data_IF_301260282560
#
_entry.id   IF_301260282560
#
_cell.length_a   1.000
_cell.length_b   1.000
_cell.length_c   1.000
_cell.angle_alpha   90.00
_cell.angle_beta   90.00
_cell.angle_gamma   90.00
#
_symmetry.space_group_name_H-M   'P 1'
#
loop_
_entity.id
_entity.type
_entity.pdbx_description
1 polymer ?
#
# COMPACT_ATOMS: atom_id res chain seq x y z
N UNK A 1 25.96 82.60 16.54
CA UNK A 1 26.71 81.52 15.72
C UNK A 1 25.53 80.87 14.98
N UNK A 2 25.48 80.40 13.78
CA UNK A 2 24.66 80.59 12.86
C UNK A 2 24.16 79.62 12.42
N UNK A 3 23.42 79.95 10.88
CA UNK A 3 23.55 80.92 9.83
C UNK A 3 22.81 82.05 10.06
N UNK A 4 23.30 82.68 9.59
CA UNK A 4 23.15 84.21 9.21
C UNK A 4 22.04 85.06 8.71
N UNK A 5 21.38 85.64 8.84
CA UNK A 5 21.14 86.60 8.69
C UNK A 5 19.68 86.59 7.32
N UNK A 6 18.00 87.33 7.60
CA UNK A 6 18.34 88.88 7.52
C UNK A 6 17.02 89.18 8.59
N UNK A 7 17.52 90.67 8.99
CA UNK A 7 17.04 91.48 9.56
C UNK A 7 15.41 92.44 8.76
N UNK A 8 14.29 92.57 8.82
CA UNK A 8 14.20 93.93 9.12
C UNK A 8 13.12 94.52 9.58
N UNK A 9 12.93 95.43 10.31
CA UNK A 9 11.31 96.07 11.18
C UNK A 9 10.60 96.86 9.58
N UNK A 10 9.51 97.02 10.46
CA UNK A 10 8.76 98.64 10.58
C UNK A 10 7.43 98.36 11.13
N UNK A 11 7.15 98.70 12.07
CA UNK A 11 6.68 100.11 12.71
C UNK A 11 4.34 99.61 12.78
N UNK A 12 4.16 99.96 14.07
CA UNK A 12 2.91 101.10 14.70
C UNK A 12 1.94 101.01 13.73
N UNK A 13 0.75 100.56 14.58
CA UNK A 13 0.03 101.25 15.40
C UNK A 13 -1.33 102.19 14.22
N UNK A 14 -2.66 102.41 14.63
CA UNK A 14 -3.84 101.39 14.93
C UNK A 14 -4.93 102.11 14.56
N UNK A 15 -6.48 101.46 14.95
CA UNK A 15 -7.68 101.95 14.97
C UNK A 15 -8.35 101.09 13.56
N UNK A 16 -9.38 101.12 13.85
CA UNK A 16 -11.08 101.55 13.58
C UNK A 16 -11.82 99.93 14.03
N UNK A 17 -12.82 100.27 14.94
CA UNK A 17 -13.83 99.16 14.91
C UNK A 17 -14.90 99.05 14.15
N UNK A 18 -15.33 97.89 13.80
CA UNK A 18 -16.72 97.36 13.24
C UNK A 18 -17.72 96.44 13.18
N UNK A 19 -18.32 96.15 14.07
CA UNK A 19 -19.46 95.65 13.90
C UNK A 19 -19.54 93.58 13.58
N UNK A 20 -19.68 92.94 14.32
CA UNK A 20 -20.58 91.79 14.27
C UNK A 20 -21.24 91.33 12.92
N UNK A 21 -21.14 90.07 12.87
CA UNK A 21 -21.73 88.39 13.46
C UNK A 21 -21.12 87.35 13.41
N UNK A 22 -21.63 86.66 14.54
CA UNK A 22 -21.41 85.35 14.65
C UNK A 22 -21.53 84.42 13.80
N UNK A 23 -21.15 83.91 13.39
CA UNK A 23 -21.52 82.69 12.34
C UNK A 23 -21.33 81.36 13.36
N UNK A 24 -22.17 80.81 13.31
CA UNK A 24 -22.63 79.43 14.39
C UNK A 24 -21.45 78.93 13.48
N UNK A 25 -20.69 78.00 14.61
CA UNK A 25 -20.12 76.42 14.11
C UNK A 25 -21.27 75.42 14.85
N UNK A 26 -21.33 75.23 13.78
CA UNK A 26 -22.34 74.05 13.42
C UNK A 26 -21.25 72.90 13.52
N UNK A 27 -21.22 72.01 14.59
CA UNK A 27 -20.90 70.89 15.45
C UNK A 27 -21.53 69.80 14.47
N UNK A 28 -21.41 69.98 13.23
CA UNK A 28 -21.57 68.40 12.34
C UNK A 28 -20.82 67.05 13.34
N UNK A 29 -21.65 66.91 14.07
CA UNK A 29 -20.78 65.76 15.14
C UNK A 29 -21.69 64.86 13.78
N UNK A 30 -20.64 64.49 13.00
CA UNK A 30 -20.96 63.19 11.97
C UNK A 30 -20.69 62.11 12.69
N UNK A 31 -21.99 61.56 12.67
CA UNK A 31 -22.32 59.95 13.31
C UNK A 31 -21.50 59.49 12.98
N UNK A 32 -20.64 58.70 13.54
CA UNK A 32 -19.61 57.73 13.79
C UNK A 32 -20.25 56.41 13.65
N UNK A 33 -21.19 56.67 14.56
CA UNK A 33 -22.27 55.15 14.93
C UNK A 33 -22.47 54.10 13.55
N UNK A 34 -22.81 54.49 12.49
CA UNK A 34 -22.23 53.21 11.12
C UNK A 34 -21.54 52.75 10.88
N UNK A 35 -20.12 53.57 10.99
CA UNK A 35 -18.49 53.02 10.97
C UNK A 35 -18.23 51.62 12.05
N UNK A 36 -18.73 52.03 13.31
CA UNK A 36 -18.40 51.30 14.80
C UNK A 36 -18.89 49.84 14.66
N UNK A 37 -20.60 50.34 13.90
CA UNK A 37 -21.52 49.27 13.96
C UNK A 37 -20.91 48.01 13.13
N UNK A 38 -20.21 48.61 11.54
CA UNK A 38 -19.83 47.56 10.48
C UNK A 38 -18.65 47.38 10.82
N UNK A 39 -17.91 47.69 11.45
CA UNK A 39 -16.65 47.18 12.08
C UNK A 39 -16.64 45.96 12.64
N UNK A 40 -17.69 46.18 13.96
CA UNK A 40 -17.90 45.16 15.26
C UNK A 40 -18.76 43.83 14.63
N UNK A 41 -19.35 44.06 13.08
CA UNK A 41 -20.39 43.26 12.50
C UNK A 41 -18.95 42.54 11.25
N UNK A 42 -17.79 43.18 11.10
CA UNK A 42 -16.95 42.52 10.55
C UNK A 42 -16.05 41.86 11.26
N UNK A 43 -15.11 42.17 12.59
CA UNK A 43 -14.82 41.40 13.74
C UNK A 43 -15.93 40.09 14.09
N UNK A 44 -16.91 40.49 13.87
CA UNK A 44 -17.28 38.93 14.48
C UNK A 44 -17.47 37.98 13.43
N UNK A 45 -17.79 38.34 12.10
CA UNK A 45 -17.32 37.22 10.76
C UNK A 45 -16.16 37.15 10.75
N UNK A 46 -14.73 38.11 11.02
CA UNK A 46 -13.87 37.27 10.79
C UNK A 46 -13.70 36.02 12.35
N UNK A 47 -13.69 36.69 13.47
CA UNK A 47 -14.21 35.77 14.65
C UNK A 47 -14.92 34.41 14.36
N UNK A 48 -15.72 34.28 13.97
CA UNK A 48 -16.73 33.15 13.63
C UNK A 48 -16.18 32.27 12.16
N UNK A 49 -14.84 32.61 11.31
CA UNK A 49 -14.76 32.12 10.31
C UNK A 49 -13.10 31.35 11.64
N UNK A 50 -12.68 32.27 12.03
CA UNK A 50 -11.05 31.88 12.94
C UNK A 50 -11.90 30.61 13.46
N UNK A 51 -12.85 30.59 14.13
CA UNK A 51 -13.48 29.45 15.22
C UNK A 51 -13.82 27.93 14.40
N UNK A 52 -14.36 28.33 13.36
CA UNK A 52 -14.83 27.49 12.46
C UNK A 52 -13.70 26.66 11.72
N UNK A 53 -12.53 27.61 11.23
CA UNK A 53 -11.13 27.06 10.96
C UNK A 53 -10.47 26.20 11.58
N UNK A 54 -10.63 27.07 13.18
CA UNK A 54 -9.63 25.81 14.59
C UNK A 54 -10.11 24.86 14.64
N UNK A 55 -11.87 24.56 14.31
CA UNK A 55 -12.34 23.17 14.24
C UNK A 55 -12.06 22.23 13.49
N UNK A 56 -12.46 22.83 12.43
CA UNK A 56 -11.85 22.31 10.80
C UNK A 56 -10.15 21.47 10.91
N UNK A 57 -9.52 22.40 11.59
CA UNK A 57 -7.60 22.39 11.55
C UNK A 57 -7.61 20.70 12.37
N UNK A 58 -8.35 21.09 13.73
CA UNK A 58 -8.53 20.46 14.94
C UNK A 58 -9.07 18.45 14.16
N UNK A 59 -10.31 19.02 13.58
CA UNK A 59 -10.91 17.95 13.08
C UNK A 59 -10.08 16.86 12.27
N UNK A 60 -9.47 17.52 11.19
CA UNK A 60 -8.54 16.68 10.33
C UNK A 60 -7.24 16.37 11.39
N UNK A 61 -6.56 16.96 11.87
CA UNK A 61 -5.67 16.43 12.70
C UNK A 61 -6.01 14.83 13.57
N UNK A 62 -7.28 15.30 14.53
CA UNK A 62 -7.83 14.08 14.64
C UNK A 62 -8.45 12.82 13.65
N UNK A 63 -8.29 13.16 12.79
CA UNK A 63 -9.22 12.05 11.86
C UNK A 63 -7.54 11.16 11.37
N UNK A 64 -6.59 12.39 11.14
CA UNK A 64 -4.95 11.87 10.70
C UNK A 64 -4.53 10.97 11.89
N UNK A 65 -4.28 11.04 12.91
CA UNK A 65 -4.54 10.27 14.07
C UNK A 65 -5.38 8.78 14.40
N UNK A 66 -6.03 9.04 13.83
CA UNK A 66 -7.51 7.72 13.54
C UNK A 66 -6.94 7.10 12.45
N UNK A 67 -7.12 7.41 11.67
CA UNK A 67 -6.31 6.62 10.28
C UNK A 67 -4.88 6.17 10.78
N UNK A 68 -3.84 7.07 11.12
CA UNK A 68 -2.29 6.39 11.57
C UNK A 68 -2.67 5.30 12.45
N UNK A 69 -3.64 5.07 13.63
CA UNK A 69 -3.08 4.13 14.63
C UNK A 69 -4.56 2.73 13.85
N UNK A 70 -5.64 3.01 13.27
CA UNK A 70 -6.13 2.04 12.38
C UNK A 70 -5.19 1.41 11.35
N UNK A 71 -4.40 2.17 10.32
CA UNK A 71 -3.75 1.43 9.62
C UNK A 71 -2.54 0.51 10.13
N UNK A 72 -1.92 1.16 11.22
CA UNK A 72 -1.15 0.53 12.50
C UNK A 72 -1.40 -0.68 12.61
N UNK A 73 -2.56 -1.26 13.44
CA UNK A 73 -3.06 -1.65 13.80
C UNK A 73 -3.99 -2.68 13.14
N UNK A 74 -4.26 -2.46 11.79
CA UNK A 74 -4.77 -3.55 10.77
C UNK A 74 -3.43 -4.07 10.00
N UNK A 75 -2.72 -3.51 10.08
CA UNK A 75 -1.13 -4.05 9.71
C UNK A 75 -0.51 -5.36 10.41
N UNK A 76 -0.29 -5.24 11.96
CA UNK A 76 -0.25 -5.47 12.93
C UNK A 76 -0.80 -6.96 12.69
N UNK A 77 -2.39 -6.76 12.95
CA UNK A 77 -3.40 -7.48 12.41
C UNK A 77 -3.38 -8.94 11.79
N UNK A 78 -3.06 -8.61 10.30
CA UNK A 78 -2.65 -9.15 9.56
C UNK A 78 -1.49 -9.82 9.17
N UNK A 79 -0.54 -9.43 9.61
CA UNK A 79 0.82 -9.75 9.57
C UNK A 79 0.78 -11.04 10.72
N UNK A 80 0.13 -11.29 12.10
CA UNK A 80 0.04 -11.97 12.63
C UNK A 80 -0.28 -13.23 12.52
N UNK A 81 -1.23 -12.75 11.92
CA UNK A 81 -2.27 -14.49 11.47
C UNK A 81 -1.09 -15.13 10.36
N UNK A 82 -0.89 -14.22 9.25
CA UNK A 82 0.47 -14.90 8.33
C UNK A 82 1.74 -15.54 9.06
N UNK A 83 2.07 -14.45 10.39
CA UNK A 83 3.34 -15.49 11.26
C UNK A 83 2.71 -16.96 11.92
N UNK A 84 1.17 -16.92 12.44
CA UNK A 84 0.41 -17.87 12.64
C UNK A 84 0.37 -19.01 12.16
N UNK A 85 -0.35 -18.67 10.74
CA UNK A 85 -0.22 -19.91 9.75
C UNK A 85 1.05 -20.42 9.40
N UNK A 86 2.16 -19.53 9.04
CA UNK A 86 3.22 -19.85 8.50
C UNK A 86 4.01 -21.25 9.70
N UNK A 87 3.92 -20.65 11.29
CA UNK A 87 3.97 -21.74 12.38
C UNK A 87 3.12 -22.50 12.07
N UNK A 88 2.05 -22.67 11.97
CA UNK A 88 1.13 -23.96 12.24
C UNK A 88 1.50 -24.94 10.88
N UNK A 89 1.62 -24.61 9.45
CA UNK A 89 2.77 -25.08 8.29
C UNK A 89 3.67 -25.62 8.80
N UNK A 90 4.66 -25.25 9.72
CA UNK A 90 5.62 -25.53 10.18
C UNK A 90 5.33 -27.06 10.65
N UNK A 91 4.71 -26.65 12.02
CA UNK A 91 4.20 -27.81 12.98
C UNK A 91 3.90 -28.85 11.88
N UNK A 92 2.93 -28.79 11.03
CA UNK A 92 2.37 -29.56 9.92
C UNK A 92 3.83 -30.20 9.30
N UNK A 93 5.01 -29.82 8.90
CA UNK A 93 6.16 -30.32 8.28
C UNK A 93 6.48 -30.88 9.17
N UNK A 94 6.60 -30.86 10.67
CA UNK A 94 7.52 -31.84 11.50
C UNK A 94 6.38 -32.82 11.79
N UNK A 95 5.16 -32.83 11.77
CA UNK A 95 4.33 -34.00 11.82
C UNK A 95 4.49 -34.96 10.51
N UNK A 96 4.38 -34.31 9.33
CA UNK A 96 5.36 -35.20 8.23
C UNK A 96 5.88 -35.97 8.40
N UNK A 97 7.40 -35.52 9.03
CA UNK A 97 8.19 -36.34 9.25
C UNK A 97 8.06 -37.23 10.13
N UNK A 98 7.17 -37.06 11.47
CA UNK A 98 6.78 -37.93 11.95
C UNK A 98 6.39 -39.12 11.36
N UNK A 99 5.18 -38.72 10.22
CA UNK A 99 4.59 -39.58 9.84
C UNK A 99 5.33 -40.95 8.97
N UNK A 100 6.09 -39.97 8.53
CA UNK A 100 7.32 -40.97 7.82
C UNK A 100 8.04 -41.54 8.30
N UNK A 101 8.33 -41.44 9.41
CA UNK A 101 9.25 -41.97 10.51
C UNK A 101 8.57 -43.33 10.75
N UNK A 102 7.13 -43.06 11.00
CA UNK A 102 6.42 -44.61 11.38
C UNK A 102 6.14 -45.31 9.85
N UNK A 103 6.35 -44.72 8.95
CA UNK A 103 6.00 -45.38 7.48
C UNK A 103 6.43 -46.40 7.18
N UNK A 104 7.24 -47.18 8.13
CA UNK A 104 8.10 -48.27 7.63
C UNK A 104 7.51 -49.63 7.47
N UNK A 105 6.04 -49.75 7.68
CA UNK A 105 5.32 -50.93 7.95
C UNK A 105 3.76 -50.65 7.43
N UNK A 106 3.17 -50.17 6.73
CA UNK A 106 1.85 -50.19 5.88
C UNK A 106 1.40 -49.04 5.34
N UNK A 107 0.35 -49.88 4.24
CA UNK A 107 -0.07 -48.55 2.71
C UNK A 107 -0.78 -47.74 3.53
N UNK A 108 -1.48 -47.80 4.90
CA UNK A 108 -2.45 -47.30 5.36
C UNK A 108 -2.06 -45.68 5.36
N UNK A 109 -0.92 -45.47 5.80
CA UNK A 109 -0.04 -43.98 5.86
C UNK A 109 0.24 -42.76 4.51
N UNK A 110 -0.32 -43.36 3.40
CA UNK A 110 -0.64 -42.77 2.18
C UNK A 110 -1.60 -41.97 2.63
N UNK A 111 -2.67 -41.82 3.10
CA UNK A 111 -3.83 -40.94 3.25
C UNK A 111 -3.66 -39.95 4.34
N UNK A 112 -2.86 -40.13 5.27
CA UNK A 112 -2.36 -39.28 6.46
C UNK A 112 -1.38 -38.49 5.83
N UNK A 113 -0.47 -38.45 4.87
CA UNK A 113 0.42 -37.43 4.04
C UNK A 113 -0.37 -36.68 3.29
N UNK A 114 -1.68 -37.27 2.97
CA UNK A 114 -2.38 -36.56 1.40
C UNK A 114 -3.41 -35.38 2.51
N UNK A 115 -3.85 -36.63 3.55
CA UNK A 115 -4.30 -35.16 4.49
C UNK A 115 -3.59 -34.21 5.00
N UNK A 116 -2.69 -34.48 5.62
CA UNK A 116 -1.52 -33.32 6.10
C UNK A 116 -1.57 -32.22 4.73
N UNK A 117 -1.24 -32.83 3.53
CA UNK A 117 -0.88 -31.59 2.47
C UNK A 117 -1.82 -30.69 2.03
N UNK A 118 -2.97 -31.55 2.15
CA UNK A 118 -4.43 -31.04 1.92
C UNK A 118 -4.52 -29.29 3.24
N UNK A 119 -4.48 -30.27 4.46
CA UNK A 119 -4.29 -29.31 5.52
C UNK A 119 -3.80 -27.87 5.19
N UNK A 120 -2.23 -28.39 4.55
CA UNK A 120 -1.32 -27.20 4.60
C UNK A 120 -1.76 -26.26 3.30
N UNK A 121 -2.18 -26.89 2.63
CA UNK A 121 -2.84 -25.92 1.11
C UNK A 121 -4.13 -25.07 1.69
N UNK A 122 -4.77 -25.83 2.53
CA UNK A 122 -5.94 -25.11 3.10
C UNK A 122 -5.69 -24.14 4.20
N UNK A 123 -4.22 -24.03 4.99
CA UNK A 123 -3.28 -22.81 5.80
C UNK A 123 -3.11 -21.50 5.28
N UNK A 124 -2.82 -21.89 3.42
CA UNK A 124 -2.34 -20.74 2.33
C UNK A 124 -3.22 -20.33 2.29
N UNK A 125 -4.89 -19.84 2.61
CA UNK A 125 -6.04 -19.66 2.20
C UNK A 125 -6.73 -18.97 3.56
N UNK A 126 -6.61 -20.16 4.79
CA UNK A 126 -7.54 -19.54 5.07
C UNK A 126 -6.47 -18.88 6.27
N UNK A 127 -5.36 -19.03 6.67
CA UNK A 127 -4.24 -18.25 7.60
C UNK A 127 -4.21 -16.44 6.97
N UNK A 128 -4.30 -15.84 5.56
CA UNK A 128 -3.98 -14.92 5.07
C UNK A 128 -5.61 -14.35 5.21
N UNK A 129 -6.87 -15.19 5.08
CA UNK A 129 -8.19 -14.68 5.02
C UNK A 129 -8.32 -14.08 6.58
N UNK A 130 -8.01 -14.99 7.24
CA UNK A 130 -8.11 -14.94 8.95
C UNK A 130 -7.51 -13.33 8.69
N UNK A 131 -6.36 -12.98 8.43
CA UNK A 131 -5.34 -12.05 8.23
C UNK A 131 -6.72 -10.66 7.42
N UNK A 132 -7.02 -11.14 6.53
CA UNK A 132 -8.02 -9.98 5.98
C UNK A 132 -9.23 -9.78 6.92
N UNK A 133 -9.80 -10.41 7.27
CA UNK A 133 -10.98 -10.44 8.94
C UNK A 133 -10.48 -9.62 9.83
N UNK A 134 -9.32 -9.87 9.81
CA UNK A 134 -8.87 -9.50 11.37
C UNK A 134 -8.52 -7.69 11.16
N UNK A 135 -7.55 -7.26 10.04
CA UNK A 135 -7.56 -5.87 9.82
C UNK A 135 -8.88 -5.78 9.72
N UNK A 136 -9.60 -6.10 9.35
CA UNK A 136 -10.92 -5.00 9.30
C UNK A 136 -11.50 -4.87 11.03
N UNK A 137 -11.62 -5.69 11.17
CA UNK A 137 -12.20 -5.93 12.94
C UNK A 137 -11.06 -4.96 13.71
N UNK A 138 -9.60 -4.68 13.04
CA UNK A 138 -8.65 -3.64 13.99
C UNK A 138 -9.02 -2.10 13.52
N UNK A 139 -8.79 -1.92 12.40
CA UNK A 139 -9.60 -0.76 11.68
C UNK A 139 -11.15 -0.04 12.14
N UNK A 140 -12.14 -1.20 12.16
CA UNK A 140 -13.47 -0.76 12.60
C UNK A 140 -12.96 -0.15 14.38
N UNK A 141 -12.09 -1.19 14.99
CA UNK A 141 -12.08 -0.78 16.37
C UNK A 141 -11.44 0.60 16.60
N UNK A 142 -10.74 1.22 16.05
CA UNK A 142 -10.00 2.49 15.37
C UNK A 142 -11.23 3.03 14.99
N UNK A 143 -11.99 2.93 14.96
CA UNK A 143 -13.67 4.04 14.08
C UNK A 143 -13.57 4.35 12.71
N UNK A 144 -12.89 3.39 12.04
CA UNK A 144 -12.86 3.51 10.68
C UNK A 144 -14.09 2.94 10.08
N UNK A 145 -14.82 4.05 8.87
CA UNK A 145 -15.92 3.61 8.73
C UNK A 145 -15.79 2.36 7.47
N UNK A 146 -16.44 1.86 6.87
CA UNK A 146 -16.77 1.05 5.91
C UNK A 146 -16.65 1.79 4.36
N UNK A 147 -15.62 1.81 3.31
CA UNK A 147 -15.18 2.02 2.13
C UNK A 147 -15.84 1.18 1.33
N UNK A 148 -17.00 1.46 0.61
CA UNK A 148 -17.72 1.03 -0.12
C UNK A 148 -17.22 0.83 -1.93
N UNK A 149 -16.26 1.84 -1.72
CA UNK A 149 -15.13 1.40 -2.88
C UNK A 149 -14.49 -0.03 -2.67
N UNK A 150 -13.58 -0.17 -1.34
CA UNK A 150 -12.97 -1.58 -0.88
C UNK A 150 -13.65 -2.62 -0.96
N UNK A 151 -15.30 -2.59 -0.30
CA UNK A 151 -16.41 -3.15 -0.90
C UNK A 151 -16.81 -4.49 -2.00
N UNK A 152 -16.93 -3.09 -2.73
CA UNK A 152 -17.42 -3.68 -4.16
C UNK A 152 -16.37 -4.21 -4.96
N UNK A 153 -15.06 -3.68 -4.80
CA UNK A 153 -14.06 -4.12 -5.79
C UNK A 153 -13.78 -5.92 -5.09
N UNK A 154 -13.85 -5.64 -3.97
CA UNK A 154 -13.28 -7.27 -3.23
C UNK A 154 -14.77 -8.16 -3.59
N UNK A 155 -15.88 -7.70 -3.32
CA UNK A 155 -16.84 -8.41 -3.48
C UNK A 155 -16.96 -8.89 -5.16
N UNK A 156 -16.87 -7.88 -5.88
CA UNK A 156 -16.67 -8.75 -7.58
C UNK A 156 -15.78 -9.03 -7.68
N UNK A 157 -14.13 -9.20 -6.99
CA UNK A 157 -13.31 -10.25 -7.22
C UNK A 157 -13.64 -11.64 -6.74
N UNK A 158 -14.31 -11.94 -5.43
CA UNK A 158 -15.28 -12.72 -5.01
C UNK A 158 -15.70 -13.57 -6.24
N UNK A 159 -16.57 -12.61 -6.74
CA UNK A 159 -17.40 -13.41 -8.23
C UNK A 159 -16.27 -13.67 -9.63
N UNK A 160 -15.36 -12.99 -9.58
CA UNK A 160 -14.08 -13.25 -10.19
C UNK A 160 -13.47 -15.08 -10.22
N UNK A 161 -12.97 -14.89 -8.93
CA UNK A 161 -12.92 -16.24 -8.25
C UNK A 161 -13.58 -17.30 -8.57
N UNK A 162 -14.63 -17.23 -7.93
CA UNK A 162 -16.29 -18.48 -8.45
C UNK A 162 -16.56 -18.45 -9.99
N UNK A 163 -16.85 -17.50 -10.78
CA UNK A 163 -17.37 -17.70 -11.91
C UNK A 163 -16.09 -18.14 -12.89
N UNK A 164 -14.98 -17.43 -12.78
CA UNK A 164 -14.21 -17.33 -14.32
C UNK A 164 -12.33 -18.17 -13.76
N UNK A 165 -12.16 -18.33 -12.48
CA UNK A 165 -11.37 -19.02 -12.17
C UNK A 165 -11.35 -20.73 -12.48
N UNK A 166 -12.25 -20.90 -12.26
CA UNK A 166 -12.55 -22.49 -12.68
C UNK A 166 -11.98 -22.71 -14.05
N UNK A 167 -11.97 -21.88 -15.00
CA UNK A 167 -11.45 -21.85 -16.02
C UNK A 167 -10.60 -22.45 -16.89
N UNK A 168 -9.22 -21.67 -15.63
CA UNK A 168 -7.80 -21.38 -16.02
C UNK A 168 -6.45 -21.16 -14.88
N UNK A 169 -7.41 -21.84 -13.95
CA UNK A 169 -6.94 -22.14 -12.45
C UNK A 169 -7.10 -23.57 -12.04
N UNK A 170 -6.15 -24.18 -11.43
CA UNK A 170 -6.26 -25.86 -11.47
C UNK A 170 -6.34 -25.68 -9.32
N UNK A 171 -7.12 -26.17 -9.00
CA UNK A 171 -7.88 -25.63 -7.49
C UNK A 171 -6.44 -26.62 -6.46
N UNK A 172 -6.01 -25.77 -5.23
CA UNK A 172 -4.83 -26.24 -4.82
C UNK A 172 -5.18 -27.07 -3.91
N UNK A 173 -6.42 -27.69 -3.59
CA UNK A 173 -7.34 -28.40 -2.64
C UNK A 173 -8.51 -28.38 -3.57
N UNK A 174 -9.40 -30.08 -2.89
CA UNK A 174 -11.01 -29.98 -3.58
C UNK A 174 -11.91 -28.94 -2.43
N UNK A 175 -12.25 -28.02 -3.70
CA UNK A 175 -13.53 -26.83 -2.88
C UNK A 175 -12.62 -25.80 -2.83
N UNK A 176 -11.41 -25.45 -3.01
CA UNK A 176 -10.56 -24.24 -2.55
C UNK A 176 -11.32 -22.98 -3.61
N UNK A 177 -11.17 -22.92 -4.38
CA UNK A 177 -12.26 -21.39 -4.95
C UNK A 177 -13.26 -21.28 -4.31
N UNK A 178 -14.31 -22.34 -4.06
CA UNK A 178 -15.88 -22.10 -3.42
C UNK A 178 -15.35 -20.87 -2.22
N UNK A 179 -14.46 -21.89 -1.30
CA UNK A 179 -14.32 -21.81 0.04
C UNK A 179 -13.60 -20.80 0.02
N UNK A 180 -12.66 -20.01 -0.69
CA UNK A 180 -11.64 -18.82 -1.04
C UNK A 180 -12.68 -17.67 -1.16
N UNK A 181 -13.66 -17.70 -1.95
CA UNK A 181 -15.02 -16.79 -2.94
C UNK A 181 -15.92 -16.74 -1.28
N UNK A 182 -16.30 -17.18 -1.03
CA UNK A 182 -16.74 -17.40 0.35
C UNK A 182 -16.45 -17.04 1.40
N UNK A 183 -14.68 -17.22 1.89
CA UNK A 183 -14.57 -16.07 2.84
C UNK A 183 -14.83 -14.60 2.41
N UNK A 184 -14.23 -14.17 1.35
CA UNK A 184 -14.35 -12.79 0.59
C UNK A 184 -15.51 -12.46 0.85
N UNK A 185 -16.81 -13.01 0.13
CA UNK A 185 -18.38 -12.42 0.53
C UNK A 185 -18.55 -12.32 2.32
N UNK A 186 -18.21 -13.01 2.75
CA UNK A 186 -18.48 -13.19 4.21
C UNK A 186 -17.43 -11.71 4.73
N UNK A 187 -16.61 -11.23 4.44
CA UNK A 187 -15.46 -10.27 4.71
C UNK A 187 -16.98 -8.85 4.42
N UNK A 188 -16.69 -9.19 3.19
CA UNK A 188 -17.60 -7.66 2.36
C UNK A 188 -18.98 -7.75 2.85
N UNK A 189 -19.71 -8.53 3.42
CA UNK A 189 -20.78 -8.76 4.07
C UNK A 189 -20.54 -7.65 5.06
N UNK A 190 -19.79 -7.75 6.16
CA UNK A 190 -19.88 -6.90 7.33
C UNK A 190 -19.37 -5.61 6.80
N UNK A 191 -19.00 -5.26 5.14
CA UNK A 191 -18.50 -3.98 4.84
C UNK A 191 -16.52 -4.12 5.09
N UNK A 192 -15.92 -3.37 4.30
CA UNK A 192 -14.52 -2.97 3.84
C UNK A 192 -14.04 -1.86 4.39
N UNK A 193 -13.57 -1.31 5.77
CA UNK A 193 -13.21 -0.47 6.07
C UNK A 193 -11.49 -0.07 5.89
N UNK A 194 -10.73 -1.02 5.50
CA UNK A 194 -9.20 -1.62 5.51
C UNK A 194 -9.24 -2.06 3.82
N UNK A 195 -8.02 -1.38 3.12
CA UNK A 195 -7.91 -2.16 1.69
C UNK A 195 -6.40 -2.93 1.64
N UNK A 196 -6.48 -3.93 1.26
CA UNK A 196 -4.89 -4.85 1.23
C UNK A 196 -4.07 -4.36 0.28
N UNK A 197 -3.21 -3.38 0.21
CA UNK A 197 -2.23 -2.68 -0.48
C UNK A 197 -1.33 -3.71 -1.13
N UNK A 198 -0.85 -4.68 -1.11
CA UNK A 198 -0.07 -5.85 -1.36
C UNK A 198 -1.11 -7.28 -1.97
N UNK A 199 -2.09 -6.80 -2.19
CA UNK A 199 -2.61 -8.13 -2.69
C UNK A 199 -2.22 -8.61 -3.80
N UNK A 200 -1.16 -9.85 -4.64
CA UNK A 200 -1.07 -10.41 -5.86
C UNK A 200 -2.36 -10.84 -6.24
N UNK A 201 -3.06 -10.88 -7.66
CA UNK A 201 -4.10 -11.73 -7.83
C UNK A 201 -3.58 -12.61 -9.01
N UNK A 202 -4.07 -13.80 -9.29
CA UNK A 202 -3.80 -14.35 -10.06
C UNK A 202 -3.74 -14.44 -11.77
N UNK A 203 -4.57 -13.18 -12.10
CA UNK A 203 -4.77 -12.46 -12.88
C UNK A 203 -4.07 -11.40 -13.62
N UNK A 204 -2.82 -10.84 -12.41
CA UNK A 204 -1.81 -10.03 -12.57
C UNK A 204 -0.93 -10.03 -13.55
N UNK A 205 -0.75 -9.00 -14.26
CA UNK A 205 -0.14 -9.07 -15.22
C UNK A 205 1.33 -9.02 -15.25
N UNK A 206 2.20 -9.93 -15.90
CA UNK A 206 3.48 -10.59 -15.41
C UNK A 206 4.73 -9.27 -16.01
N UNK A 207 5.82 -9.18 -15.38
CA UNK A 207 7.36 -8.32 -15.74
C UNK A 207 6.90 -6.70 -15.68
N UNK A 208 7.94 -6.40 -15.82
CA UNK A 208 7.98 -4.41 -16.20
C UNK A 208 7.58 -4.19 -17.40
N UNK A 209 6.22 -3.50 -17.59
CA UNK A 209 5.98 -2.95 -18.51
C UNK A 209 5.78 -1.35 -18.00
N UNK A 210 5.59 -0.89 -19.15
CA UNK A 210 5.93 0.89 -18.67
C UNK A 210 4.44 1.09 -18.51
N UNK A 211 3.46 0.46 -19.17
CA UNK A 211 1.77 1.26 -18.79
C UNK A 211 1.19 0.10 -17.45
N UNK A 212 1.99 -0.48 -16.65
CA UNK A 212 2.18 -0.97 -15.21
C UNK A 212 2.80 -0.14 -14.42
N UNK A 213 3.49 1.00 -15.03
CA UNK A 213 4.34 1.80 -14.27
C UNK A 213 3.05 2.95 -13.85
N UNK A 214 3.08 3.40 -12.85
CA UNK A 214 2.20 4.65 -12.00
C UNK A 214 3.51 5.42 -12.45
N UNK A 215 4.55 5.85 -12.45
CA UNK A 215 5.53 6.52 -12.74
C UNK A 215 5.57 7.52 -13.88
N UNK A 216 5.28 6.36 -14.97
CA UNK A 216 5.25 6.93 -16.60
C UNK A 216 3.64 7.42 -16.62
N UNK A 217 2.32 7.45 -16.14
CA UNK A 217 1.47 8.64 -16.15
C UNK A 217 1.94 9.85 -14.64
N UNK A 218 2.72 9.81 -13.95
CA UNK A 218 2.56 10.70 -13.54
C UNK A 218 3.87 11.82 -13.98
N UNK A 219 4.53 10.87 -14.79
CA UNK A 219 5.86 11.87 -15.57
C UNK A 219 4.85 12.29 -16.86
N UNK A 220 3.79 11.88 -17.43
CA UNK A 220 3.10 12.38 -18.67
C UNK A 220 1.94 13.43 -18.10
N UNK A 221 1.93 13.27 -16.42
CA UNK A 221 0.56 14.41 -16.39
C UNK A 221 1.67 15.31 -15.87
N UNK A 222 2.77 15.16 -15.28
CA UNK A 222 3.31 16.50 -15.70
C UNK A 222 4.76 16.99 -16.10
N UNK A 223 4.63 16.25 -17.14
CA UNK A 223 5.78 16.50 -18.26
C UNK A 223 7.34 16.65 -17.75
N UNK A 224 7.27 15.23 -16.84
CA UNK A 224 8.77 15.08 -16.22
C UNK A 224 9.54 14.54 -16.88
N UNK A 225 10.18 15.15 -18.15
CA UNK A 225 10.94 15.12 -19.27
C UNK A 225 12.31 14.14 -19.05
N UNK A 226 12.80 14.33 -17.49
CA UNK A 226 14.21 13.98 -17.08
C UNK A 226 14.11 12.53 -16.87
N UNK A 227 12.57 12.13 -16.45
CA UNK A 227 12.33 10.77 -16.14
C UNK A 227 12.19 9.89 -17.13
N UNK A 228 11.49 10.42 -18.62
CA UNK A 228 11.58 9.65 -19.64
C UNK A 228 13.22 9.52 -20.26
N UNK A 229 13.60 10.89 -19.89
CA UNK A 229 15.77 10.26 -20.48
C UNK A 229 16.29 9.11 -19.59
N UNK A 230 15.83 8.98 -18.49
CA UNK A 230 16.16 8.15 -17.49
C UNK A 230 15.75 6.57 -17.84
N UNK A 231 14.39 6.91 -18.25
CA UNK A 231 13.77 5.41 -18.11
C UNK A 231 13.36 4.88 -19.56
N UNK A 232 12.34 5.60 -20.11
CA UNK A 232 11.68 5.23 -21.27
C UNK A 232 12.17 6.00 -22.57
N UNK A 233 13.51 6.55 -22.89
CA UNK A 233 13.69 7.51 -23.58
C UNK A 233 13.66 6.89 -25.22
N UNK A 234 13.73 5.73 -25.39
CA UNK A 234 13.66 5.11 -26.86
C UNK A 234 12.26 5.36 -26.67
N UNK A 235 11.35 4.58 -26.03
CA UNK A 235 9.50 5.10 -25.93
C UNK A 235 9.33 6.49 -26.36
N UNK A 236 9.91 7.71 -25.84
CA UNK A 236 9.67 8.79 -25.88
C UNK A 236 10.37 9.22 -27.68
N UNK A 237 10.83 8.47 -28.25
CA UNK A 237 11.71 8.81 -29.57
C UNK A 237 10.98 8.23 -30.45
N UNK A 238 10.45 6.86 -30.24
CA UNK A 238 10.25 5.98 -31.18
C UNK A 238 8.89 5.64 -31.42
N UNK A 239 8.24 6.07 -30.01
CA UNK A 239 6.42 5.57 -29.95
C UNK A 239 5.75 6.90 -31.32
N UNK A 240 4.62 5.61 -32.26
CA UNK A 240 3.97 6.33 -32.79
C UNK A 240 2.58 5.80 -32.17
N UNK A 241 2.21 5.14 -32.46
CA UNK A 241 0.80 4.56 -31.92
C UNK A 241 0.88 2.84 -31.00
N UNK A 242 -0.85 2.94 -30.02
CA UNK A 242 -0.85 1.80 -29.61
C UNK A 242 -0.44 0.69 -29.70
N UNK A 243 -0.21 0.49 -30.94
CA UNK A 243 0.20 -0.88 -31.37
C UNK A 243 1.87 -1.27 -31.17
N UNK A 244 2.55 -0.01 -31.36
CA UNK A 244 4.45 0.01 -30.69
C UNK A 244 4.33 -0.52 -29.03
N UNK A 245 3.63 -0.44 -28.22
CA UNK A 245 3.46 -1.20 -26.88
C UNK A 245 3.86 -3.08 -27.00
N UNK A 246 4.97 -3.15 -26.50
CA UNK A 246 4.96 -4.79 -26.08
C UNK A 246 3.87 -5.43 -25.71
N UNK A 247 3.52 -6.72 -26.18
CA UNK A 247 2.60 -7.71 -25.73
C UNK A 247 2.41 -7.49 -24.09
N UNK A 248 1.69 -6.75 -23.38
CA UNK A 248 1.20 -7.50 -22.03
C UNK A 248 1.12 -9.00 -22.14
N UNK A 249 2.22 -9.39 -21.25
CA UNK A 249 2.12 -11.56 -20.73
C UNK A 249 0.99 -11.17 -19.58
N UNK A 250 0.41 -12.53 -19.07
CA UNK A 250 -0.22 -12.81 -17.86
C UNK A 250 0.05 -14.03 -17.87
N UNK A 251 0.23 -14.27 -16.54
CA UNK A 251 0.73 -15.63 -16.28
C UNK A 251 -0.30 -16.87 -16.73
N UNK A 252 0.45 -17.62 -17.63
CA UNK A 252 -0.66 -18.27 -18.63
C UNK A 252 -1.14 -20.01 -17.87
N UNK A 253 -0.35 -19.96 -16.62
CA UNK A 253 -0.92 -21.07 -15.70
C UNK A 253 -0.14 -20.89 -14.07
N UNK A 254 -0.94 -20.00 -13.43
CA UNK A 254 -0.79 -19.41 -11.79
C UNK A 254 -0.85 -20.69 -11.16
N UNK A 255 0.20 -21.15 -10.13
CA UNK A 255 0.33 -22.27 -9.38
C UNK A 255 -0.47 -21.19 -8.14
N UNK A 256 -2.04 -21.95 -7.62
CA UNK A 256 -2.79 -21.35 -6.81
C UNK A 256 -2.09 -21.83 -5.13
N UNK A 257 -0.80 -21.54 -5.24
CA UNK A 257 -0.33 -22.24 -3.42
C UNK A 257 -0.40 -20.86 -2.10
N UNK A 258 -0.59 -20.18 -2.50
CA UNK A 258 -0.94 -18.84 -1.75
C UNK A 258 -2.25 -17.93 -2.44
N UNK A 259 -2.13 -17.47 -0.87
CA UNK A 259 -3.46 -16.20 -0.62
C UNK A 259 -3.05 -15.35 -1.68
N UNK A 260 -4.12 -14.64 -2.99
CA UNK A 260 -3.86 -13.54 -3.23
C UNK A 260 -4.01 -12.40 -2.67
N UNK A 261 -4.59 -12.57 -0.96
CA UNK A 261 -4.60 -11.50 -0.37
C UNK A 261 -3.77 -11.78 1.11
N UNK A 262 -2.39 -10.81 1.57
CA UNK A 262 -1.85 -11.67 2.52
C UNK A 262 -0.90 -12.51 2.25
N UNK A 263 -0.51 -12.84 0.83
CA UNK A 263 -0.09 -14.66 0.43
C UNK A 263 1.02 -14.63 1.65
N UNK A 264 1.77 -15.88 1.76
CA UNK A 264 2.49 -16.24 2.79
C UNK A 264 4.23 -16.93 1.94
N UNK A 265 3.65 -16.48 0.52
CA UNK A 265 5.33 -16.40 -0.58
C UNK A 265 5.37 -17.76 -0.39
N UNK A 266 5.09 -19.14 -0.04
CA UNK A 266 5.38 -20.36 -0.14
C UNK A 266 5.32 -21.07 -1.40
N UNK A 267 6.61 -22.17 -1.34
CA UNK A 267 6.26 -23.24 -2.44
C UNK A 267 5.95 -24.69 -2.43
N UNK A 268 5.28 -25.28 -3.14
CA UNK A 268 5.40 -26.94 -3.21
C UNK A 268 6.67 -27.59 -3.76
N UNK A 269 7.69 -28.44 -3.06
CA UNK A 269 8.86 -29.14 -3.20
C UNK A 269 8.73 -30.64 -3.37
N UNK A 270 8.59 -31.57 -3.84
CA UNK A 270 9.03 -32.85 -3.60
C UNK A 270 10.00 -33.28 -3.53
N UNK A 271 10.62 -33.94 -2.37
CA UNK A 271 12.22 -34.18 -1.96
C UNK A 271 12.27 -35.23 -1.05
N UNK A 272 13.24 -36.01 -1.18
CA UNK A 272 13.75 -37.02 0.45
C UNK A 272 14.57 -35.74 1.40
N UNK A 273 13.90 -35.50 2.49
CA UNK A 273 15.20 -34.95 3.78
C UNK A 273 15.68 -35.83 4.80
N UNK A 274 17.28 -35.54 3.80
CA UNK A 274 18.08 -35.97 4.36
C UNK A 274 19.02 -35.71 5.29
N UNK A 275 18.83 -34.62 5.38
CA UNK A 275 19.84 -33.46 6.22
C UNK A 275 19.69 -33.47 7.30
N UNK A 276 20.67 -34.26 8.05
CA UNK A 276 20.68 -34.35 9.38
C UNK A 276 21.06 -33.03 10.23
N UNK A 277 21.29 -32.29 9.88
CA UNK A 277 20.53 -30.85 10.57
C UNK A 277 19.66 -30.36 10.64
N UNK A 278 18.89 -30.84 9.73
CA UNK A 278 17.20 -29.90 9.69
C UNK A 278 16.32 -30.92 10.28
N UNK A 279 16.89 -32.19 10.49
CA UNK A 279 16.17 -33.63 11.14
C UNK A 279 15.86 -33.04 12.70
N UNK A 280 17.32 -32.98 12.77
CA UNK A 280 17.66 -32.85 14.57
C UNK A 280 16.80 -31.87 15.08
N UNK A 281 17.01 -30.25 14.11
CA UNK A 281 16.25 -29.37 14.69
C UNK A 281 14.45 -29.23 14.71
N UNK A 282 14.08 -29.86 13.61
CA UNK A 282 12.72 -31.13 13.49
C UNK A 282 12.19 -31.46 15.09
N UNK A 283 13.18 -32.21 15.28
CA UNK A 283 13.37 -33.02 16.34
C UNK A 283 13.06 -31.96 17.92
N UNK A 284 13.83 -31.03 17.99
CA UNK A 284 14.24 -29.94 18.98
C UNK A 284 13.08 -29.42 19.22
N UNK A 285 12.24 -28.73 17.75
CA UNK A 285 11.16 -27.89 17.87
C UNK A 285 10.20 -29.05 17.99
N UNK A 286 10.10 -30.42 17.64
CA UNK A 286 8.69 -30.98 18.00
C UNK A 286 8.42 -31.09 19.45
N UNK A 287 9.86 -31.62 20.37
CA UNK A 287 9.85 -31.22 21.67
C UNK A 287 9.38 -29.84 22.70
N UNK A 288 9.99 -29.05 22.00
CA UNK A 288 9.55 -27.41 22.15
C UNK A 288 7.99 -27.06 22.56
N UNK A 289 7.30 -27.65 21.01
CA UNK A 289 5.75 -27.58 20.86
C UNK A 289 5.02 -28.50 21.66
N UNK A 290 5.49 -29.54 21.73
CA UNK A 290 5.04 -30.82 22.91
C UNK A 290 4.34 -31.12 21.50
N UNK A 291 4.63 -31.96 20.40
CA UNK A 291 4.47 -32.42 19.33
C UNK A 291 4.84 -33.70 19.69
N UNK A 292 3.98 -34.90 19.12
CA UNK A 292 3.46 -36.67 19.26
C UNK A 292 5.28 -36.41 19.86
N UNK A 293 4.99 -37.77 20.79
CA UNK A 293 6.15 -38.10 21.42
C UNK A 293 7.48 -39.05 20.28
N UNK A 294 6.85 -39.23 19.07
CA UNK A 294 7.61 -40.03 18.04
C UNK A 294 9.20 -39.42 17.71
N UNK A 295 10.57 -39.94 17.67
CA UNK A 295 11.48 -39.16 16.99
C UNK A 295 11.05 -39.03 15.86
N UNK A 296 11.50 -37.31 15.15
CA UNK A 296 12.19 -37.41 13.98
C UNK A 296 13.09 -38.14 13.36
N UNK A 297 12.91 -39.24 12.56
CA UNK A 297 13.80 -40.08 11.90
C UNK A 297 13.15 -40.46 10.37
N UNK A 298 13.82 -39.64 9.77
CA UNK A 298 13.95 -40.14 8.24
C UNK A 298 14.56 -41.27 7.70
N UNK A 299 13.84 -42.98 8.07
CA UNK A 299 15.03 -43.65 7.93
C UNK A 299 14.74 -43.94 6.27
N UNK A 300 15.40 -44.94 5.58
CA UNK A 300 15.20 -44.50 3.85
C UNK A 300 13.87 -45.11 3.31
N UNK A 301 12.70 -44.39 3.50
CA UNK A 301 11.96 -44.89 2.79
C UNK A 301 11.70 -44.40 1.50
N UNK A 302 11.16 -45.37 0.23
CA UNK A 302 10.72 -45.01 -0.82
C UNK A 302 9.68 -43.85 -1.53
N UNK A 303 9.40 -43.33 -0.26
CA UNK A 303 8.13 -42.34 -0.50
C UNK A 303 9.08 -40.60 -0.78
N UNK A 304 8.70 -40.16 -1.92
CA UNK A 304 9.19 -38.77 -1.93
C UNK A 304 8.01 -37.65 -1.70
N UNK A 305 8.31 -37.28 -0.39
CA UNK A 305 6.76 -36.64 0.20
C UNK A 305 7.26 -34.88 -0.57
N UNK A 306 5.50 -34.45 -0.64
CA UNK A 306 5.73 -33.12 -1.17
C UNK A 306 6.10 -32.14 0.61
N UNK A 307 6.55 -31.16 0.42
CA UNK A 307 7.33 -30.12 1.49
C UNK A 307 6.70 -28.42 1.11
N UNK A 308 6.05 -28.32 2.25
CA UNK A 308 6.28 -26.60 1.96
C UNK A 308 7.00 -26.15 2.41
N UNK A 309 7.93 -25.22 1.16
CA UNK A 309 9.63 -24.77 1.48
C UNK A 309 8.93 -23.07 1.48
N UNK A 310 9.72 -22.41 2.02
CA UNK A 310 10.14 -21.12 1.65
C UNK A 310 9.85 -20.97 -0.11
N UNK A 311 9.08 -19.57 -0.53
CA UNK A 311 9.13 -19.49 -1.79
C UNK A 311 10.59 -18.49 -2.43
N UNK A 312 10.57 -17.88 -3.61
CA UNK A 312 11.71 -17.54 -3.86
C UNK A 312 11.29 -15.83 -3.02
N UNK A 313 10.64 -15.15 -2.65
CA UNK A 313 10.58 -13.98 -2.27
C UNK A 313 11.20 -13.74 -0.70
N UNK A 314 11.33 -15.32 -0.09
CA UNK A 314 12.23 -15.11 1.46
C UNK A 314 13.29 -14.81 0.64
N UNK A 315 13.99 -15.51 -0.08
CA UNK A 315 15.65 -15.44 -0.30
C UNK A 315 16.43 -13.81 -0.76
N UNK A 316 15.40 -12.96 -0.69
CA UNK A 316 15.84 -11.88 -1.19
C UNK A 316 16.50 -11.22 0.29
N UNK A 317 17.54 -10.25 0.57
CA UNK A 317 17.64 -9.56 1.89
C UNK A 317 16.41 -8.66 1.90
N UNK A 318 16.17 -8.22 2.88
CA UNK A 318 15.25 -7.25 3.81
C UNK A 318 15.60 -6.20 3.09
N UNK A 319 14.69 -5.09 1.82
CA UNK A 319 14.89 -4.22 1.18
C UNK A 319 15.50 -3.16 2.19
N UNK A 320 15.40 -2.76 3.78
CA UNK A 320 15.71 -2.03 4.59
C UNK A 320 17.17 -2.36 5.06
N UNK A 321 18.13 -3.78 4.34
CA UNK A 321 19.17 -3.64 4.33
C UNK A 321 19.89 -3.44 3.06
N UNK A 322 19.37 -2.63 2.57
CA UNK A 322 20.14 -1.60 0.98
C UNK A 322 20.55 -0.43 1.94
N UNK A 323 21.84 -0.37 1.08
CA UNK A 323 23.18 0.86 1.08
C UNK A 323 22.04 1.68 0.83
N UNK A 324 20.65 2.14 0.03
CA UNK A 324 20.13 3.35 -0.11
C UNK A 324 18.80 3.40 0.57
N UNK A 325 18.63 2.40 1.78
CA UNK A 325 17.44 2.65 2.39
C UNK A 325 17.67 3.78 3.52
N UNK A 326 16.52 5.13 4.16
CA UNK A 326 17.07 6.00 4.75
C UNK A 326 17.00 5.19 6.41
N UNK A 327 17.41 3.97 6.85
CA UNK A 327 17.65 3.62 8.10
C UNK A 327 19.05 3.49 8.74
N UNK A 328 18.79 3.71 10.03
CA UNK A 328 20.24 4.04 11.01
C UNK A 328 20.48 2.94 11.71
N UNK A 329 21.90 2.54 11.23
CA UNK A 329 22.09 1.27 11.69
C UNK A 329 21.95 -0.18 10.66
N UNK A 330 22.44 -1.32 11.77
CA UNK A 330 22.31 -2.91 10.16
C UNK A 330 21.07 -3.06 11.15
N UNK A 331 20.67 -3.72 10.04
CA UNK A 331 19.35 -5.08 10.30
C UNK A 331 20.28 -6.26 10.48
N UNK A 332 19.55 -6.50 12.14
CA UNK A 332 20.41 -8.12 12.56
C UNK A 332 19.52 -8.76 11.01
N UNK A 333 20.80 -9.87 11.67
CA UNK A 333 21.07 -10.84 10.30
C UNK A 333 20.10 -11.95 10.45
N UNK A 334 18.97 -11.91 11.78
CA UNK A 334 17.95 -13.09 11.78
C UNK A 334 16.84 -12.30 11.71
N UNK A 335 16.78 -10.93 10.85
CA UNK A 335 15.53 -10.43 11.06
C UNK A 335 15.61 -10.40 9.04
N UNK A 336 16.75 -9.96 8.87
CA UNK A 336 17.15 -10.06 6.79
C UNK A 336 16.61 -10.74 6.40
N UNK A 337 15.21 -11.10 6.31
CA UNK A 337 14.86 -12.10 5.21
C UNK A 337 13.42 -10.98 4.84
N UNK A 338 13.40 -10.52 3.24
CA UNK A 338 12.02 -11.19 2.78
C UNK A 338 11.06 -11.52 3.06
N UNK A 339 9.74 -11.92 1.67
CA UNK A 339 8.44 -12.99 2.09
C UNK A 339 7.42 -12.28 2.65
N UNK A 340 6.69 -12.90 3.09
CA UNK A 340 5.30 -12.90 3.58
C UNK A 340 5.29 -11.25 4.69
N UNK A 341 4.04 -10.47 4.13
CA UNK A 341 4.16 -9.37 5.13
C UNK A 341 2.52 -9.00 4.57
N UNK A 342 2.41 -7.95 5.06
CA UNK A 342 0.90 -6.84 4.68
C UNK A 342 1.00 -5.45 4.65
N UNK A 343 0.09 -5.14 3.45
CA UNK A 343 0.28 -3.43 3.61
C UNK A 343 -0.84 -3.37 3.39
N UNK A 344 -1.05 -1.85 4.12
CA UNK A 344 -2.85 -1.28 4.19
C UNK A 344 -3.22 -0.10 3.86
N UNK A 345 -4.33 -0.03 3.55
CA UNK A 345 -4.72 1.56 3.25
C UNK A 345 -6.09 1.61 3.95
N UNK A 346 -6.16 3.03 4.61
CA UNK A 346 -7.10 3.73 5.81
C UNK A 346 -7.40 4.84 4.80
N UNK A 347 -9.18 4.96 4.20
CA UNK A 347 -8.96 6.08 3.59
C UNK A 347 -10.47 6.51 4.17
N UNK A 348 -10.29 7.73 5.04
CA UNK A 348 -11.04 8.61 5.45
C UNK A 348 -11.56 10.14 5.76
N UNK A 349 -12.96 10.18 5.45
CA UNK A 349 -13.18 12.03 5.15
C UNK A 349 -13.11 12.34 6.18
N UNK A 350 -12.59 14.20 6.26
CA UNK A 350 -12.99 14.55 7.40
C UNK A 350 -14.36 15.14 7.44
N UNK A 351 -15.64 15.21 8.02
CA UNK A 351 -16.50 16.21 7.34
C UNK A 351 -16.52 17.15 7.98
N UNK A 352 -15.87 18.39 7.45
CA UNK A 352 -15.48 19.95 7.53
C UNK A 352 -17.03 20.28 7.90
N UNK A 353 -16.66 21.84 8.76
CA UNK A 353 -17.80 22.82 9.11
C UNK A 353 -17.71 24.11 8.17
N UNK A 354 -16.50 24.25 7.66
CA UNK A 354 -16.03 25.76 7.04
C UNK A 354 -16.95 25.22 5.53
N UNK A 355 -17.90 26.13 5.16
CA UNK A 355 -18.58 26.23 3.98
C UNK A 355 -17.56 26.61 2.93
N UNK A 356 -17.83 25.86 1.53
CA UNK A 356 -16.59 25.80 0.61
C UNK A 356 -15.44 25.42 0.77
N UNK A 357 -15.13 25.03 2.18
CA UNK A 357 -13.94 24.17 2.23
C UNK A 357 -14.17 22.65 1.81
N UNK A 358 -13.49 21.78 0.58
CA UNK A 358 -13.52 20.49 0.59
C UNK A 358 -12.30 19.93 0.20
N UNK A 359 -11.91 18.98 1.44
CA UNK A 359 -10.43 18.31 1.85
C UNK A 359 -10.78 17.24 1.32
N UNK A 360 -10.01 16.52 -0.06
CA UNK A 360 -9.62 14.92 -0.19
C UNK A 360 -9.50 14.27 0.98
N UNK A 361 -10.18 13.29 0.32
CA UNK A 361 -9.99 11.53 1.73
C UNK A 361 -8.58 12.17 2.33
N UNK A 362 -8.23 12.13 3.49
CA UNK A 362 -7.28 11.99 4.46
C UNK A 362 -6.78 10.03 4.04
N UNK A 363 -5.99 9.93 3.64
CA UNK A 363 -5.45 8.23 3.09
C UNK A 363 -4.10 8.30 4.13
N UNK A 364 -3.92 6.51 4.60
CA UNK A 364 -2.82 6.50 5.39
C UNK A 364 -2.45 5.03 4.40
N UNK A 365 -1.41 4.83 4.34
CA UNK A 365 -0.69 3.66 4.11
C UNK A 365 0.36 3.17 5.90
N UNK A 366 0.33 1.72 5.98
CA UNK A 366 1.12 0.79 6.86
C UNK A 366 1.32 -0.61 6.36
N UNK A 367 2.62 -1.01 6.72
CA UNK A 367 2.81 -2.39 6.07
C UNK A 367 3.53 -2.92 7.88
N UNK A 368 3.80 -4.55 7.75
CA UNK A 368 3.83 -4.79 8.92
C UNK A 368 4.28 -6.39 8.61
N UNK A 369 4.81 -6.97 9.31
CA UNK A 369 5.20 -8.50 8.63
C UNK A 369 5.75 -9.52 9.99
N UNK A 370 5.55 -10.79 9.47
CA UNK A 370 6.04 -11.58 10.80
C UNK A 370 7.36 -11.59 10.68
N UNK A 371 7.66 -11.76 12.12
CA UNK A 371 8.97 -11.75 11.95
C UNK A 371 9.75 -12.78 13.48
N UNK A 372 10.63 -13.37 13.39
CA UNK A 372 11.74 -14.27 14.35
C UNK A 372 12.58 -15.29 13.94
N UNK A 373 13.09 -15.96 14.19
CA UNK A 373 14.33 -16.73 13.72
C UNK A 373 14.16 -18.50 14.63
N UNK A 374 14.57 -19.08 14.10
CA UNK A 374 15.07 -20.65 14.49
C UNK A 374 15.73 -20.64 15.98
N UNK A 375 16.71 -19.99 15.81
CA UNK A 375 17.74 -20.30 17.27
C UNK A 375 18.21 -18.37 16.90
N UNK A 376 18.93 -17.91 17.96
CA UNK A 376 19.14 -16.35 17.99
C UNK A 376 19.52 -15.64 16.76
N UNK A 377 20.11 -16.62 16.39
CA UNK A 377 21.03 -15.94 15.00
C UNK A 377 20.77 -16.41 13.71
N UNK A 378 19.84 -17.81 13.81
CA UNK A 378 19.33 -18.03 12.24
C UNK A 378 18.15 -17.97 11.66
N UNK A 379 18.47 -17.63 10.59
CA UNK A 379 17.28 -16.61 10.11
C UNK A 379 16.41 -18.32 9.57
N UNK A 380 14.86 -17.81 9.59
CA UNK A 380 13.75 -19.07 9.61
C UNK A 380 14.13 -19.71 7.87
N UNK A 381 14.55 -18.98 7.17
CA UNK A 381 14.72 -19.46 5.86
C UNK A 381 15.83 -20.49 5.47
N UNK A 382 17.07 -20.66 6.36
CA UNK A 382 18.27 -20.91 6.34
C UNK A 382 17.89 -22.51 6.15
N UNK A 383 16.56 -23.79 6.46
CA UNK A 383 16.41 -24.49 6.18
C UNK A 383 15.44 -24.72 5.19
N UNK A 384 15.45 -23.96 4.28
CA UNK A 384 14.05 -23.46 3.31
C UNK A 384 13.06 -24.61 3.37
N UNK A 385 12.93 -25.32 4.17
CA UNK A 385 11.48 -25.67 4.62
C UNK A 385 10.87 -25.09 5.77
N UNK A 386 9.60 -24.85 5.69
CA UNK A 386 8.65 -23.78 6.81
C UNK A 386 9.46 -24.89 8.13
N UNK A 387 9.86 -24.17 8.72
CA UNK A 387 9.61 -24.88 10.37
C UNK A 387 8.89 -23.17 11.46
N UNK A 388 8.56 -23.58 12.62
CA UNK A 388 7.52 -22.88 13.77
C UNK A 388 9.05 -21.79 14.16
N UNK A 389 8.91 -20.10 13.74
CA UNK A 389 10.06 -19.89 13.81
C UNK A 389 9.51 -17.97 14.50
N UNK A 390 8.29 -17.97 13.49
CA UNK A 390 7.59 -16.41 13.93
C UNK A 390 7.21 -16.43 15.32
N UNK A 391 8.10 -15.41 15.81
CA UNK A 391 7.12 -14.86 17.52
C UNK A 391 6.73 -13.76 17.60
N UNK A 392 6.96 -12.79 16.49
CA UNK A 392 6.16 -11.60 16.47
C UNK A 392 5.31 -11.16 15.23
N UNK A 393 4.97 -10.18 15.38
CA UNK A 393 4.73 -8.96 14.18
C UNK A 393 4.79 -8.11 14.09
N UNK A 394 5.37 -7.26 13.15
CA UNK A 394 6.09 -5.37 13.73
C UNK A 394 5.95 -4.84 11.94
N UNK A 395 5.69 -3.17 12.95
CA UNK A 395 4.86 -2.60 11.31
C UNK A 395 7.06 -2.35 10.99
N UNK A 396 6.93 -2.05 9.79
CA UNK A 396 7.68 -2.23 8.96
C UNK A 396 7.37 -0.79 7.66
N UNK A 397 8.65 -0.03 7.27
CA UNK A 397 8.56 0.80 6.14
C UNK A 397 7.25 0.29 4.81
N UNK A 398 6.91 1.17 4.75
CA UNK A 398 6.32 0.65 3.37
C UNK A 398 6.85 0.54 2.12
N UNK A 399 7.84 1.09 2.22
CA UNK A 399 8.85 0.83 0.59
C UNK A 399 9.60 -0.48 1.05
N UNK A 400 9.48 -0.97 2.40
CA UNK A 400 10.32 -2.32 2.66
C UNK A 400 9.49 -3.29 2.23
N UNK A 401 8.20 -3.24 2.06
CA UNK A 401 6.91 -3.83 2.19
C UNK A 401 7.01 -4.46 0.46
N UNK A 402 5.73 -5.77 0.38
CA UNK A 402 5.42 -5.99 -1.41
C UNK A 402 5.03 -5.02 -1.98
N UNK A 403 3.95 -3.95 -1.56
CA UNK A 403 3.34 -2.93 -1.78
C UNK A 403 3.76 -2.66 -3.33
N UNK A 404 3.47 -2.33 -4.58
CA UNK A 404 4.17 -1.47 -5.19
C UNK A 404 4.48 -0.29 -4.86
N UNK A 405 5.82 0.05 -5.94
CA UNK A 405 6.54 0.97 -4.96
C UNK A 405 5.79 2.31 -4.90
N UNK A 406 6.47 2.57 -3.88
CA UNK A 406 5.44 4.00 -3.50
C UNK A 406 4.07 3.76 -2.32
N UNK A 407 3.94 2.86 -1.89
CA UNK A 407 3.12 1.74 -0.91
C UNK A 407 1.71 2.67 -1.21
N UNK A 408 1.33 2.57 -2.54
CA UNK A 408 -0.11 2.75 -2.59
C UNK A 408 -0.80 2.01 -3.70
N UNK A 409 -1.43 1.23 -3.42
CA UNK A 409 -2.57 0.27 -3.96
C UNK A 409 -3.58 1.49 -4.39
N UNK A 410 -3.82 2.21 -5.30
CA UNK A 410 -4.70 3.07 -6.09
C UNK A 410 -5.75 2.57 -6.78
N UNK A 411 -7.10 2.06 -5.89
CA UNK A 411 -8.19 1.38 -6.61
C UNK A 411 -8.68 1.58 -8.23
N UNK A 412 -8.27 2.68 -8.49
CA UNK A 412 -8.01 3.68 -9.70
C UNK A 412 -7.45 2.89 -10.71
N UNK A 413 -6.17 2.97 -10.82
CA UNK A 413 -4.78 2.24 -10.72
C UNK A 413 -5.51 1.09 -11.45
N UNK A 414 -5.55 0.34 -10.34
CA UNK A 414 -5.80 -0.87 -10.47
C UNK A 414 -6.90 -1.21 -11.27
N UNK A 415 -8.11 -0.25 -11.32
CA UNK A 415 -9.15 -0.47 -12.30
C UNK A 415 -9.13 -0.38 -13.93
N UNK A 416 -7.40 0.48 -13.73
CA UNK A 416 -7.06 1.11 -15.17
C UNK A 416 -6.36 -0.32 -15.64
N UNK A 417 -5.35 -0.77 -14.81
CA UNK A 417 -4.44 -1.92 -15.57
C UNK A 417 -5.62 -2.95 -15.64
N UNK A 418 -6.64 -3.26 -15.25
CA UNK A 418 -7.74 -4.82 -15.17
C UNK A 418 -8.52 -4.70 -16.29
N UNK A 419 -9.20 -3.58 -15.96
CA UNK A 419 -10.25 -2.98 -17.55
C UNK A 419 -10.07 -2.50 -18.73
N UNK A 420 -9.04 -1.46 -18.54
CA UNK A 420 -9.21 -0.22 -19.44
C UNK A 420 -7.55 -0.18 -19.80
N UNK A 421 -6.83 -0.93 -19.62
CA UNK A 421 -5.43 -1.46 -20.96
C UNK A 421 -5.76 -2.44 -21.50
N UNK A 422 -6.10 -3.58 -21.29
CA UNK A 422 -6.76 -4.39 -22.37
C UNK A 422 -7.51 -3.71 -23.74
N UNK A 423 -8.53 -3.15 -23.24
CA UNK A 423 -9.23 -2.34 -24.52
C UNK A 423 -8.56 -1.55 -25.10
N UNK A 424 -7.78 -0.48 -24.05
CA UNK A 424 -6.80 0.26 -25.09
C UNK A 424 -5.37 -0.87 -26.12
N UNK A 425 -5.05 -1.28 -25.54
CA UNK A 425 -4.25 -2.41 -26.31
C UNK A 425 -4.75 -3.05 -27.54
N UNK A 426 -6.00 -3.22 -27.55
CA UNK A 426 -6.60 -3.89 -28.98
C UNK A 426 -7.25 -2.77 -29.32
N UNK A 427 -7.81 -1.48 -29.26
CA UNK A 427 -8.63 -0.46 -29.71
C UNK A 427 -7.94 0.89 -30.29
N UNK A 428 -6.90 0.94 -28.91
CA UNK A 428 -6.54 2.58 -28.74
C UNK A 428 -7.20 2.98 -28.26
N UNK A 429 -7.04 4.62 -28.23
CA UNK A 429 -7.55 5.93 -27.57
C UNK A 429 -9.11 5.38 -28.00
N UNK A 430 -9.51 4.47 -28.61
CA UNK A 430 -11.08 4.72 -28.81
C UNK A 430 -11.99 3.52 -27.64
N UNK A 431 -11.48 2.80 -26.83
CA UNK A 431 -11.59 2.18 -25.99
C UNK A 431 -11.32 2.63 -24.57
N UNK A 432 -10.71 3.50 -24.52
CA UNK A 432 -10.28 4.45 -23.52
C UNK A 432 -11.10 4.73 -22.41
N UNK A 433 -11.41 4.60 -21.22
CA UNK A 433 -12.46 5.39 -20.26
C UNK A 433 -11.98 6.92 -20.08
N UNK A 434 -12.70 7.82 -20.08
CA UNK A 434 -12.82 8.97 -20.29
C UNK A 434 -12.57 10.10 -18.75
N UNK A 435 -13.91 9.34 -17.92
CA UNK A 435 -13.32 9.63 -16.14
C UNK A 435 -12.31 9.19 -15.47
N UNK A 436 -11.28 7.66 -16.18
CA UNK A 436 -10.14 7.43 -15.36
C UNK A 436 -9.58 8.29 -15.85
N UNK A 437 -8.43 9.05 -14.74
CA UNK A 437 -7.51 9.84 -14.92
C UNK A 437 -6.15 9.17 -15.50
N UNK A 438 -5.67 8.07 -15.38
CA UNK A 438 -5.02 7.16 -16.23
C UNK A 438 -4.97 7.29 -17.41
N UNK A 439 -6.11 6.87 -18.31
CA UNK A 439 -6.75 6.62 -19.51
C UNK A 439 -6.50 8.63 -20.26
N UNK A 440 -6.71 9.39 -19.42
CA UNK A 440 -6.23 10.80 -19.44
C UNK A 440 -5.03 11.01 -20.04
N UNK A 441 -4.10 10.74 -19.54
CA UNK A 441 -2.26 10.55 -19.38
C UNK A 441 -2.21 9.59 -20.92
N UNK A 442 -3.06 8.62 -21.35
CA UNK A 442 -2.49 7.96 -22.41
C UNK A 442 -3.41 8.52 -23.63
N UNK A 443 -3.83 9.31 -23.60
CA UNK A 443 -4.82 10.02 -24.24
C UNK A 443 -3.85 11.43 -24.93
N UNK A 444 -2.98 11.88 -23.24
CA UNK A 444 -1.64 12.80 -23.62
C UNK A 444 -0.68 12.27 -24.61
N UNK A 445 -0.52 11.04 -24.05
CA UNK A 445 1.25 10.88 -24.73
C UNK A 445 0.94 10.52 -26.16
N UNK A 446 -0.60 9.96 -26.64
CA UNK A 446 -0.91 9.80 -27.80
C UNK A 446 -0.75 10.50 -28.91
N UNK A 447 -0.50 11.82 -28.58
CA UNK A 447 -0.61 12.98 -29.20
C UNK A 447 0.76 13.59 -29.57
N UNK A 448 0.92 13.27 -30.72
CA UNK A 448 2.70 13.12 -31.24
C UNK A 448 2.95 14.57 -30.53
N UNK A 449 2.45 16.18 -30.53
CA UNK A 449 2.47 17.05 -30.48
C UNK A 449 3.48 17.39 -29.19
N UNK A 450 2.79 16.27 -28.10
CA UNK A 450 3.28 16.17 -26.95
C UNK A 450 4.70 15.69 -26.79
N UNK A 451 5.09 14.57 -27.23
CA UNK A 451 6.22 13.84 -27.25
C UNK A 451 6.90 15.16 -27.79
N UNK A 452 6.91 15.71 -29.14
CA UNK A 452 7.70 16.10 -29.92
C UNK A 452 8.37 18.09 -28.42
N UNK A 453 7.37 18.17 -27.97
CA UNK A 453 8.02 18.49 -27.22
C UNK A 453 8.60 18.20 -25.89
N UNK A 454 8.70 17.06 -25.84
CA UNK A 454 9.82 16.67 -24.45
C UNK A 454 10.79 16.56 -25.30
N UNK A 455 11.27 15.86 -26.41
CA UNK A 455 12.04 15.67 -27.30
C UNK A 455 12.91 17.36 -27.47
N UNK A 456 12.22 18.25 -27.84
CA UNK A 456 13.07 19.21 -27.81
C UNK A 456 13.17 20.22 -26.68
N UNK A 457 12.56 19.96 -25.55
CA UNK A 457 12.96 20.52 -24.26
C UNK A 457 14.48 19.69 -23.68
N UNK A 458 14.59 18.13 -24.20
CA UNK A 458 15.25 17.47 -23.67
C UNK A 458 16.72 17.77 -24.45
N UNK A 459 16.81 18.05 -25.99
CA UNK A 459 17.70 18.93 -26.43
C UNK A 459 18.67 19.73 -26.05
N UNK A 460 17.70 20.68 -25.47
CA UNK A 460 18.37 21.78 -24.66
C UNK A 460 18.35 22.02 -22.94
N UNK A 461 17.95 20.66 -22.53
CA UNK A 461 17.91 20.84 -21.32
C UNK A 461 18.58 19.60 -20.41
N UNK A 462 18.83 18.33 -20.99
CA UNK A 462 19.30 17.02 -20.64
C UNK A 462 20.17 17.49 -19.34
N UNK A 463 21.41 18.05 -19.62
CA UNK A 463 21.95 18.44 -18.93
C UNK A 463 21.74 18.67 -17.31
N UNK A 464 20.25 19.24 -16.60
CA UNK A 464 19.53 19.61 -16.15
C UNK A 464 19.33 18.22 -15.22
N UNK A 465 18.85 17.26 -15.99
CA UNK A 465 18.62 15.71 -15.79
C UNK A 465 19.47 15.23 -14.84
N UNK A 466 19.36 14.87 -13.81
CA UNK A 466 20.22 14.36 -12.82
C UNK A 466 18.94 13.16 -11.76
N UNK A 467 19.53 12.06 -11.81
CA UNK A 467 19.43 10.66 -10.78
C UNK A 467 19.25 11.84 -9.53
N UNK A 468 17.89 11.32 -8.52
CA UNK A 468 17.88 11.87 -7.28
C UNK A 468 18.71 10.32 -6.49
N UNK A 469 19.83 10.82 -6.11
CA UNK A 469 20.35 9.74 -5.39
C UNK A 469 19.88 9.97 -3.59
N UNK A 470 19.73 9.07 -3.13
CA UNK A 470 19.30 8.63 -2.03
C UNK A 470 18.21 8.64 -1.59
#
# INVERSE_FOLDING_TARGET
>A
MRPTKATKLYTKRPLFAGLMPRSRAGTRTATRSGQTMIFLVMILIILLFVVLWNVDLHKIVYVKFLSQNAGDAAAMAAAQWQGTALNLIGDLNIVQAIALTAMSSSDENTDVLAAINELQARLCYVGPMMGLMQEQQAAKNNRIHNNAEFTAYLMNHAGVIRNDYPDFIAEAYPGCLEEYATMLEAICSSGVAAGPDNMQLYTDFLGAHTLLSRDFYDAVATRAWCWFLFNENDLLHDYTDYLDWPPMDRMANPDPINSEFFGLSLSRRSFRLDDRAILALMDDIRGIRNLDNSPVDTQPTDITPVWYCYGERWNHPFAMADDGFPAVGDVKDQYNYAGADSAIRIEASPALRTPGTEIGDITWTAAAKPLGYLRENERPTECNVVLPAFHHARLIPVDASSASAGGSFDLGFRAHCERHLPGYLDAGIGAIERSCWYCRQLLTWENPNYRAQGIRWLRSNSRLCHVGGG
#
